data_IF_296183011586
#
_entry.id   IF_296183011586
#
_cell.length_a   1.000
_cell.length_b   1.000
_cell.length_c   1.000
_cell.angle_alpha   90.00
_cell.angle_beta   90.00
_cell.angle_gamma   90.00
#
_symmetry.space_group_name_H-M   'P 1'
#
loop_
_entity.id
_entity.type
_entity.pdbx_description
1 polymer ?
#
# COMPACT_ATOMS: atom_id res chain seq x y z
N UNK A 1 -10.87 9.52 -20.24
CA UNK A 1 -10.21 8.06 -19.55
C UNK A 1 -10.64 8.60 -18.05
N UNK A 2 -11.75 7.53 -17.75
CA UNK A 2 -12.64 7.53 -17.02
C UNK A 2 -11.81 6.83 -15.58
N UNK A 3 -11.03 7.19 -14.72
CA UNK A 3 -10.29 6.94 -14.15
C UNK A 3 -10.92 6.31 -12.45
N UNK A 4 -11.84 4.80 -12.46
CA UNK A 4 -12.50 4.62 -11.75
C UNK A 4 -11.74 4.14 -10.43
N UNK A 5 -11.77 5.51 -9.41
CA UNK A 5 -10.96 5.44 -8.40
C UNK A 5 -12.25 4.91 -7.31
N UNK A 6 -11.61 3.65 -6.52
CA UNK A 6 -12.50 3.20 -5.39
C UNK A 6 -13.10 4.06 -4.51
N UNK A 7 -14.37 3.84 -4.35
CA UNK A 7 -15.15 5.07 -2.97
C UNK A 7 -14.58 4.58 -1.96
N UNK A 8 -13.24 5.80 -1.73
CA UNK A 8 -12.74 6.09 -0.23
C UNK A 8 -13.94 6.72 0.35
N UNK A 9 -14.02 5.91 1.66
CA UNK A 9 -15.10 6.31 2.78
C UNK A 9 -14.04 6.25 4.20
N UNK A 10 -14.18 6.86 5.30
CA UNK A 10 -13.62 6.70 6.35
C UNK A 10 -13.58 5.28 7.01
N UNK A 11 -13.92 4.43 5.81
CA UNK A 11 -13.51 2.93 6.85
C UNK A 11 -13.77 2.10 5.43
N UNK A 12 -12.73 2.14 4.17
CA UNK A 12 -12.80 1.36 3.23
C UNK A 12 -12.24 0.17 3.22
N UNK A 13 -12.89 -0.96 3.08
CA UNK A 13 -12.02 -2.34 2.43
C UNK A 13 -11.55 -2.65 2.12
N UNK A 14 -10.42 -3.53 2.28
CA UNK A 14 -9.23 -3.68 1.57
C UNK A 14 -8.43 -5.16 1.77
N UNK A 15 -7.96 -5.53 1.11
CA UNK A 15 -7.09 -7.15 0.96
C UNK A 15 -5.97 -6.59 1.60
N UNK A 16 -5.63 -7.01 2.46
CA UNK A 16 -4.04 -6.79 3.44
C UNK A 16 -3.11 -7.71 2.84
N UNK A 17 -2.09 -7.63 2.10
CA UNK A 17 -1.18 -8.50 1.75
C UNK A 17 0.62 -7.70 1.68
N UNK A 18 1.62 -8.86 2.44
CA UNK A 18 2.72 -8.21 3.08
C UNK A 18 3.88 -7.97 2.02
N UNK A 19 4.26 -6.99 2.06
CA UNK A 19 5.87 -6.67 1.11
C UNK A 19 6.93 -6.26 1.75
N UNK A 20 7.92 -6.05 1.34
CA UNK A 20 9.67 -5.81 2.09
C UNK A 20 9.72 -4.86 1.07
N UNK A 21 10.29 -3.45 1.71
CA UNK A 21 10.90 -2.23 1.40
C UNK A 21 12.17 -2.04 1.94
N UNK A 22 12.97 -3.27 2.27
CA UNK A 22 14.21 -2.94 2.69
C UNK A 22 14.91 -3.22 1.06
N UNK A 23 16.06 -2.39 1.63
CA UNK A 23 17.51 -2.53 0.35
C UNK A 23 17.40 -4.01 -0.08
N UNK A 24 17.27 -4.38 -1.27
CA UNK A 24 16.98 -5.84 -1.84
C UNK A 24 16.24 -6.54 -1.59
N UNK A 25 14.84 -6.06 -1.14
CA UNK A 25 13.65 -6.63 -1.07
C UNK A 25 12.83 -6.74 -2.60
N UNK A 26 11.68 -7.00 -2.40
CA UNK A 26 10.95 -7.26 -3.52
C UNK A 26 10.36 -6.47 -4.08
N UNK A 27 10.40 -5.27 -3.89
CA UNK A 27 9.89 -4.02 -4.31
C UNK A 27 11.02 -3.68 -5.83
N UNK A 28 12.27 -4.05 -5.67
CA UNK A 28 13.16 -3.95 -6.61
C UNK A 28 13.75 -2.41 -6.78
N UNK A 29 13.56 -1.31 -5.84
CA UNK A 29 13.91 0.03 -5.99
C UNK A 29 13.14 0.97 -4.34
N UNK A 30 13.67 1.86 -4.32
CA UNK A 30 13.02 2.84 -3.52
C UNK A 30 11.77 2.90 -3.56
N UNK A 31 11.43 3.31 -2.39
CA UNK A 31 9.55 4.07 -2.32
C UNK A 31 9.53 5.35 -3.28
N UNK A 32 8.07 5.71 -3.75
CA UNK A 32 8.11 6.24 -4.91
C UNK A 32 7.83 7.61 -3.71
N UNK A 33 7.13 7.82 -2.85
CA UNK A 33 7.05 9.48 -1.98
C UNK A 33 8.63 9.89 -1.52
N UNK A 34 9.29 9.16 -1.24
CA UNK A 34 10.67 9.45 -0.49
C UNK A 34 12.05 9.40 -0.96
N UNK A 35 12.03 8.58 -2.00
CA UNK A 35 13.23 8.18 -2.89
C UNK A 35 14.39 6.74 -1.60
N UNK A 36 13.45 6.41 -0.78
CA UNK A 36 14.33 5.80 0.08
C UNK A 36 13.78 4.24 0.68
N UNK A 37 14.43 3.28 1.23
CA UNK A 37 13.88 1.74 1.31
C UNK A 37 13.71 2.08 3.15
N UNK A 38 12.80 1.21 3.26
CA UNK A 38 12.47 1.26 4.70
C UNK A 38 12.65 -0.17 5.47
N UNK A 39 12.85 0.11 6.92
CA UNK A 39 12.92 -1.35 7.57
C UNK A 39 11.77 -2.14 7.89
N UNK A 40 11.87 -3.41 7.66
CA UNK A 40 10.97 -4.12 7.95
C UNK A 40 10.33 -3.79 9.24
N UNK A 41 10.75 -3.31 10.45
CA UNK A 41 9.97 -2.69 11.22
C UNK A 41 9.98 -0.93 11.35
N UNK A 42 9.38 -0.62 10.10
CA UNK A 42 8.96 0.31 9.70
C UNK A 42 7.71 0.30 9.47
N UNK A 43 6.62 1.56 10.43
CA UNK A 43 5.27 1.18 10.09
C UNK A 43 4.89 2.01 8.85
N UNK A 44 4.93 1.27 7.74
CA UNK A 44 4.83 1.76 6.10
C UNK A 44 3.97 1.30 5.74
N UNK A 45 3.61 1.73 4.25
CA UNK A 45 2.41 1.08 3.64
C UNK A 45 2.48 1.14 1.82
N UNK A 46 2.40 0.63 1.10
CA UNK A 46 1.95 0.93 -0.63
C UNK A 46 0.86 0.55 -0.55
N UNK A 47 -0.04 1.57 -1.34
CA UNK A 47 -2.00 2.42 -1.71
C UNK A 47 -1.67 1.29 -3.26
N UNK A 48 -2.54 0.60 -3.65
CA UNK A 48 -2.82 0.66 -4.99
C UNK A 48 -3.26 1.74 -5.65
N UNK A 49 -2.87 1.77 -7.39
CA UNK A 49 -2.70 3.08 -7.95
C UNK A 49 -4.25 4.23 -7.55
N UNK A 50 -4.95 3.16 -7.60
CA UNK A 50 -7.06 3.80 -6.90
C UNK A 50 -6.76 5.00 -6.24
N UNK A 51 -6.17 4.11 -5.34
CA UNK A 51 -5.88 4.66 -3.53
C UNK A 51 -4.69 5.70 -3.52
N UNK A 52 -3.70 5.49 -4.12
CA UNK A 52 -2.30 6.18 -3.75
C UNK A 52 -2.47 7.29 -3.74
N UNK A 53 -3.30 8.50 -4.58
CA UNK A 53 -3.03 9.84 -4.55
C UNK A 53 -1.56 10.20 -4.42
N UNK A 54 -0.44 10.28 -5.02
CA UNK A 54 0.42 10.71 -4.09
C UNK A 54 0.63 11.90 -3.37
N UNK A 55 -0.09 13.02 -3.94
CA UNK A 55 -0.27 15.05 -3.56
C UNK A 55 -1.11 14.70 -1.94
N UNK A 56 -1.78 13.39 -2.14
CA UNK A 56 -2.99 13.60 -0.38
C UNK A 56 -2.35 12.65 0.42
N UNK A 57 -1.50 11.74 0.35
CA UNK A 57 -1.74 10.25 0.53
C UNK A 57 0.04 10.18 0.78
N UNK A 58 1.09 10.95 -0.15
CA UNK A 58 2.33 10.26 0.37
C UNK A 58 2.79 11.29 1.38
N UNK A 59 4.23 10.39 2.35
CA UNK A 59 4.63 10.59 3.54
C UNK A 59 3.48 10.85 4.80
N UNK A 60 1.85 10.68 4.25
CA UNK A 60 0.85 10.68 4.88
C UNK A 60 0.37 9.29 6.08
N UNK A 61 -0.24 9.57 7.14
CA UNK A 61 -0.84 8.51 7.86
C UNK A 61 -2.15 8.08 7.64
N UNK A 62 -2.37 6.28 7.61
CA UNK A 62 -3.34 6.10 7.65
C UNK A 62 -4.06 4.82 8.59
N UNK A 63 -4.80 4.55 9.23
CA UNK A 63 -5.25 3.78 10.12
C UNK A 63 -5.66 2.46 9.15
N UNK A 64 -5.09 1.53 9.48
CA UNK A 64 -5.41 -0.08 9.02
C UNK A 64 -5.65 -0.49 10.61
N UNK A 65 -7.28 -1.11 9.75
CA UNK A 65 -7.93 -1.54 11.14
C UNK A 65 -8.29 -2.97 10.45
N UNK A 66 -7.93 -4.45 11.81
CA UNK A 66 -7.85 -5.45 11.41
C UNK A 66 -8.39 -6.42 12.41
N UNK A 67 -8.85 -7.38 12.72
CA UNK A 67 -8.90 -8.30 13.83
C UNK A 67 -8.68 -7.28 15.25
N UNK A 68 -9.79 -6.62 15.35
CA UNK A 68 -10.00 -5.99 16.57
C UNK A 68 -8.50 -4.99 16.58
N UNK A 69 -7.71 -4.89 16.02
CA UNK A 69 -6.39 -4.26 16.19
C UNK A 69 -6.32 -3.22 15.47
N UNK A 70 -5.82 -2.25 15.75
CA UNK A 70 -5.85 -0.85 14.58
C UNK A 70 -4.20 -0.52 14.69
N UNK A 71 -3.26 -0.34 13.72
CA UNK A 71 -1.98 0.46 13.49
C UNK A 71 -2.35 1.66 12.42
N UNK A 72 -1.04 2.41 12.89
CA UNK A 72 -0.84 3.40 12.26
C UNK A 72 0.23 3.46 11.28
N UNK A 73 -0.15 3.78 9.86
CA UNK A 73 1.04 3.07 9.06
C UNK A 73 1.28 3.96 8.30
N UNK A 74 2.44 4.80 7.31
CA UNK A 74 2.76 5.78 6.34
C UNK A 74 2.78 5.33 5.16
N UNK A 75 2.10 6.09 3.98
CA UNK A 75 2.08 5.36 3.16
C UNK A 75 3.89 6.45 2.38
N UNK A 76 4.66 5.40 1.71
CA UNK A 76 5.35 5.88 0.99
C UNK A 76 5.63 4.95 -0.43
N UNK A 77 4.69 4.41 -1.28
CA UNK A 77 4.67 3.19 -2.29
C UNK A 77 3.36 3.33 -3.02
N UNK A 78 3.41 3.35 -3.59
CA UNK A 78 2.48 2.72 -5.44
C UNK A 78 2.78 1.33 -5.45
N UNK A 79 1.20 0.55 -5.16
CA UNK A 79 1.53 -0.98 -5.73
C UNK A 79 1.01 -0.43 -7.20
N UNK A 80 1.68 -0.77 -8.14
CA UNK A 80 1.23 -0.81 -9.42
C UNK A 80 0.80 -1.82 -10.15
N UNK A 81 -1.03 -2.40 -9.45
CA UNK A 81 -1.60 -3.29 -10.24
C UNK A 81 -1.11 -4.21 -11.43
N UNK A 82 -0.48 -3.57 -12.23
CA UNK A 82 -0.31 -4.41 -13.16
C UNK A 82 1.32 -5.65 -13.01
N UNK A 83 2.09 -5.58 -12.15
CA UNK A 83 3.05 -5.88 -11.79
C UNK A 83 2.81 -6.60 -10.55
N UNK A 84 2.01 -7.90 -10.75
CA UNK A 84 1.80 -9.01 -9.52
C UNK A 84 2.43 -8.30 -8.57
N UNK A 85 1.32 -8.40 -7.07
CA UNK A 85 1.55 -8.99 -6.04
C UNK A 85 0.33 -10.16 -5.42
N UNK A 86 0.09 -11.09 -6.78
CA UNK A 86 0.28 -12.56 -6.59
C UNK A 86 -0.47 -12.85 -8.39
N UNK A 87 -0.30 -13.93 -8.84
CA UNK A 87 -0.60 -14.88 -9.60
C UNK A 87 -1.96 -15.38 -10.15
N UNK A 88 -2.86 -14.32 -10.61
CA UNK A 88 -3.96 -14.84 -10.93
C UNK A 88 -4.82 -13.39 -11.71
N UNK A 89 -4.94 -13.47 -12.78
CA UNK A 89 -5.74 -12.23 -13.46
C UNK A 89 -7.50 -12.52 -13.43
N UNK A 90 -7.85 -11.69 -12.56
CA UNK A 90 -9.33 -11.40 -12.09
C UNK A 90 -9.49 -10.65 -10.61
N UNK A 91 -10.05 -9.69 -10.29
CA UNK A 91 -10.63 -9.53 -9.24
C UNK A 91 -10.18 -7.72 -8.81
N UNK A 92 -10.46 -7.30 -7.83
CA UNK A 92 -10.84 -5.71 -8.29
C UNK A 92 -10.18 -4.44 -7.73
N UNK A 93 -10.44 -3.35 -7.99
CA UNK A 93 -9.51 -2.23 -7.71
C UNK A 93 -9.09 -1.92 -6.27
N UNK A 94 -9.39 -2.50 -5.36
CA UNK A 94 -9.52 -2.74 -3.86
C UNK A 94 -8.55 -3.25 -3.07
N UNK A 95 -7.27 -3.33 -3.73
CA UNK A 95 -6.47 -3.92 -2.29
C UNK A 95 -5.27 -2.96 -2.18
N UNK A 96 -4.99 -3.11 -0.55
CA UNK A 96 -3.86 -2.52 0.02
C UNK A 96 -2.67 -3.21 0.41
N UNK A 97 -1.96 -3.33 -0.28
CA UNK A 97 -0.47 -3.75 0.27
C UNK A 97 0.10 -3.43 1.47
N UNK A 98 0.03 -3.88 2.47
CA UNK A 98 0.43 -3.36 3.84
C UNK A 98 1.81 -5.02 4.21
N UNK A 99 3.13 -3.81 4.85
CA UNK A 99 4.32 -4.36 5.04
C UNK A 99 3.34 -5.17 6.63
N UNK A 100 3.74 -6.43 6.75
CA UNK A 100 3.73 -7.61 7.76
C UNK A 100 4.22 -6.76 9.23
N UNK A 101 3.84 -6.22 9.78
CA UNK A 101 3.69 -5.95 11.46
C UNK A 101 3.46 -6.95 12.26
N UNK A 102 5.02 -7.41 12.70
CA UNK A 102 4.86 -8.51 13.47
C UNK A 102 4.46 -7.94 15.18
#
# INVERSE_FOLDING_TARGET
MYKFFPLVSSSTKATLTINKFEDGGDSGGPSECDNQHHLDNDPVEALSTGWYNPEMRCLKYINICGNGKSVRAKVVDKCDSKIRCDFDHSYPNNIVYALKIV
#
